data_IF_126844361516
#
_entry.id   IF_126844361516
#
_cell.length_a   1.000
_cell.length_b   1.000
_cell.length_c   1.000
_cell.angle_alpha   90.00
_cell.angle_beta   90.00
_cell.angle_gamma   90.00
#
_symmetry.space_group_name_H-M   'P 1'
#
loop_
_entity.id
_entity.type
_entity.pdbx_description
1 polymer ?
#
# COMPACT_ATOMS: atom_id res chain seq x y z
N UNK A 1 -43.59 47.45 -52.78
CA UNK A 1 -42.05 47.28 -53.06
C UNK A 1 -41.52 48.25 -52.72
N UNK A 2 -40.62 47.79 -51.35
CA UNK A 2 -39.45 48.36 -50.50
C UNK A 2 -39.07 47.35 -49.45
N UNK A 3 -37.96 47.56 -50.00
CA UNK A 3 -37.02 46.80 -49.04
C UNK A 3 -36.24 46.97 -48.06
N UNK A 4 -36.84 46.83 -46.85
CA UNK A 4 -35.45 47.73 -45.27
C UNK A 4 -34.33 46.84 -45.14
N UNK A 5 -33.14 46.90 -45.51
CA UNK A 5 -32.19 46.53 -44.78
C UNK A 5 -32.29 46.37 -43.66
N UNK A 6 -31.78 45.05 -42.93
CA UNK A 6 -31.19 45.48 -40.96
C UNK A 6 -30.07 45.73 -41.27
N UNK A 7 -29.17 46.03 -40.56
CA UNK A 7 -27.92 45.93 -40.51
C UNK A 7 -27.94 44.46 -38.88
N UNK A 8 -27.38 43.91 -38.82
CA UNK A 8 -27.07 43.38 -37.39
C UNK A 8 -25.58 43.35 -36.58
N UNK A 9 -25.57 44.11 -35.79
CA UNK A 9 -24.17 44.23 -34.73
C UNK A 9 -23.80 43.03 -34.75
N UNK A 10 -22.32 42.38 -35.16
CA UNK A 10 -22.05 41.61 -34.66
C UNK A 10 -20.73 41.86 -33.76
N UNK A 11 -21.38 41.02 -31.99
CA UNK A 11 -20.33 41.11 -30.94
C UNK A 11 -19.84 39.90 -31.14
N UNK A 12 -18.43 40.54 -31.31
CA UNK A 12 -17.25 39.16 -31.38
C UNK A 12 -17.24 38.67 -30.11
N UNK A 13 -17.43 37.11 -30.25
CA UNK A 13 -17.23 35.94 -29.17
C UNK A 13 -15.31 36.24 -28.93
N UNK A 14 -15.14 36.31 -28.00
CA UNK A 14 -14.13 35.70 -27.60
C UNK A 14 -13.69 34.11 -28.04
N UNK A 15 -12.09 33.84 -28.51
CA UNK A 15 -11.72 32.23 -28.94
C UNK A 15 -11.89 31.82 -27.20
N UNK A 16 -12.92 30.76 -27.69
CA UNK A 16 -13.28 29.47 -26.29
C UNK A 16 -12.02 29.67 -26.40
N UNK A 17 -11.37 29.38 -24.85
CA UNK A 17 -10.18 28.14 -24.50
C UNK A 17 -10.39 26.55 -25.13
N UNK A 18 -9.43 26.20 -25.29
CA UNK A 18 -9.04 24.87 -25.61
C UNK A 18 -9.84 23.66 -25.11
N UNK A 19 -10.85 23.40 -25.64
CA UNK A 19 -11.49 22.25 -24.36
C UNK A 19 -10.42 21.47 -23.77
N UNK A 20 -10.21 21.38 -22.66
CA UNK A 20 -9.38 20.69 -21.81
C UNK A 20 -9.92 19.30 -21.97
N UNK A 21 -9.23 18.32 -23.07
CA UNK A 21 -9.04 17.40 -23.28
C UNK A 21 -9.06 16.46 -21.82
N UNK A 22 -10.07 15.84 -21.48
CA UNK A 22 -10.40 14.93 -20.59
C UNK A 22 -9.63 14.11 -20.37
N UNK A 23 -8.66 13.83 -19.61
CA UNK A 23 -7.18 12.51 -19.38
C UNK A 23 -8.26 10.99 -19.73
N UNK A 24 -7.51 10.66 -20.25
CA UNK A 24 -8.14 8.85 -20.90
C UNK A 24 -7.29 8.16 -20.31
N UNK A 25 -7.64 7.02 -19.71
CA UNK A 25 -7.04 5.83 -19.72
C UNK A 25 -6.20 4.78 -20.84
N UNK A 26 -5.43 3.97 -20.74
CA UNK A 26 -5.16 3.17 -21.43
C UNK A 26 -5.94 2.33 -22.81
N UNK A 27 -6.87 2.57 -22.59
CA UNK A 27 -8.36 2.61 -23.09
C UNK A 27 -9.22 3.37 -23.88
N UNK A 28 -8.57 4.69 -23.46
CA UNK A 28 -9.18 5.74 -24.21
C UNK A 28 -11.07 5.96 -23.48
N UNK A 29 -11.15 5.46 -22.02
CA UNK A 29 -12.44 5.83 -21.88
C UNK A 29 -12.35 7.07 -20.89
N UNK A 30 -12.69 7.70 -20.60
CA UNK A 30 -12.81 9.72 -19.70
C UNK A 30 -12.52 8.81 -18.37
N UNK A 31 -11.42 9.21 -17.68
CA UNK A 31 -10.99 9.53 -16.49
C UNK A 31 -12.13 10.05 -15.24
N UNK A 32 -13.27 9.97 -15.78
CA UNK A 32 -13.86 11.25 -14.49
C UNK A 32 -14.72 10.48 -13.43
N UNK A 33 -14.63 8.65 -12.82
CA UNK A 33 -15.31 8.36 -12.14
C UNK A 33 -15.21 8.40 -10.46
N UNK A 34 -13.98 9.23 -10.01
CA UNK A 34 -13.96 10.27 -8.84
C UNK A 34 -14.47 11.42 -8.37
N UNK A 35 -14.20 11.07 -6.82
CA UNK A 35 -14.88 12.43 -6.32
C UNK A 35 -14.51 12.29 -4.85
N UNK A 36 -13.78 13.55 -4.37
CA UNK A 36 -13.09 14.05 -3.13
C UNK A 36 -14.36 14.85 -1.98
N UNK A 37 -14.29 14.54 -0.96
CA UNK A 37 -15.12 15.09 0.13
C UNK A 37 -14.35 15.70 1.32
N UNK A 38 -13.95 16.86 1.37
CA UNK A 38 -13.29 17.60 2.20
C UNK A 38 -13.69 17.61 3.48
N UNK A 39 -12.85 17.13 4.38
CA UNK A 39 -14.14 17.92 5.90
C UNK A 39 -12.91 19.34 5.82
N UNK A 40 -14.08 20.32 6.24
CA UNK A 40 -13.53 21.96 6.28
C UNK A 40 -13.73 22.07 7.86
N UNK A 41 -13.65 21.24 8.45
CA UNK A 41 -13.04 21.46 10.23
C UNK A 41 -11.86 21.54 10.45
N UNK A 42 -11.35 22.43 9.92
CA UNK A 42 -10.00 22.74 10.80
C UNK A 42 -8.42 21.92 9.99
N UNK A 43 -8.56 21.46 8.66
CA UNK A 43 -7.37 21.09 8.58
C UNK A 43 -7.03 21.74 7.21
N UNK A 44 -5.42 21.13 7.11
CA UNK A 44 -4.93 21.94 5.27
C UNK A 44 -5.72 21.42 4.55
N UNK A 45 -6.08 22.23 3.35
CA UNK A 45 -6.87 21.74 2.31
C UNK A 45 -5.84 20.62 1.43
N UNK A 46 -6.27 19.89 0.96
CA UNK A 46 -6.06 18.60 0.17
C UNK A 46 -6.19 18.82 -0.88
N UNK A 47 -5.68 18.75 -2.12
CA UNK A 47 -6.10 18.95 -3.56
C UNK A 47 -5.84 17.33 -3.77
N UNK A 48 -6.21 16.22 -4.52
CA UNK A 48 -5.82 15.41 -5.43
C UNK A 48 -6.42 15.00 -6.99
N UNK A 49 -5.92 14.74 -7.33
CA UNK A 49 -5.40 14.63 -9.04
C UNK A 49 -5.28 13.15 -9.03
N UNK A 50 -6.12 12.38 -10.12
CA UNK A 50 -5.96 11.04 -10.85
C UNK A 50 -4.72 11.13 -12.02
N UNK A 51 -3.68 10.82 -11.76
CA UNK A 51 -2.49 11.34 -12.91
C UNK A 51 -3.05 9.22 -13.68
N UNK A 52 -2.87 7.98 -13.10
CA UNK A 52 -2.55 7.40 -13.95
C UNK A 52 -4.02 6.20 -13.57
N UNK A 53 -4.48 5.30 -14.62
CA UNK A 53 -5.20 4.28 -14.24
C UNK A 53 -4.08 2.78 -14.68
N UNK A 54 -4.27 2.17 -14.57
CA UNK A 54 -3.74 0.80 -14.49
C UNK A 54 -4.82 -0.13 -14.82
N UNK A 55 -5.43 -0.72 -15.49
CA UNK A 55 -6.21 -1.51 -16.01
C UNK A 55 -5.51 -3.40 -15.86
N UNK A 56 -5.88 -4.33 -14.80
CA UNK A 56 -6.17 -5.46 -14.82
C UNK A 56 -6.81 -6.76 -15.38
N UNK A 57 -6.51 -8.19 -15.66
CA UNK A 57 -7.43 -8.96 -15.51
C UNK A 57 -8.03 -9.57 -14.14
N UNK A 58 -7.30 -9.48 -13.00
CA UNK A 58 -7.63 -9.42 -12.13
C UNK A 58 -7.49 -8.63 -10.98
N UNK A 59 -7.95 -8.92 -9.80
CA UNK A 59 -8.12 -8.08 -8.55
C UNK A 59 -6.27 -7.89 -8.07
N UNK A 60 -6.47 -6.56 -7.80
CA UNK A 60 -5.12 -5.83 -7.77
C UNK A 60 -4.53 -6.03 -6.31
N UNK A 61 -3.99 -6.90 -5.78
CA UNK A 61 -3.96 -7.26 -4.39
C UNK A 61 -2.94 -6.56 -3.76
N UNK A 62 -1.61 -6.04 -4.53
CA UNK A 62 -0.90 -5.13 -3.66
C UNK A 62 -0.43 -3.97 -4.45
N UNK A 63 0.17 -2.81 -4.09
CA UNK A 63 0.86 -2.19 -4.98
C UNK A 63 2.09 -1.60 -4.05
N UNK A 64 3.07 -1.04 -4.74
CA UNK A 64 4.29 -0.31 -4.07
C UNK A 64 5.44 0.95 -5.08
N UNK A 65 5.46 1.52 -4.78
CA UNK A 65 6.90 2.49 -5.79
C UNK A 65 7.96 1.82 -5.26
N UNK A 66 9.20 2.13 -6.10
CA UNK A 66 10.26 1.73 -5.58
C UNK A 66 10.54 2.98 -5.23
N UNK A 67 11.85 2.87 -4.64
CA UNK A 67 12.42 3.74 -3.30
C UNK A 67 13.45 4.91 -4.26
N UNK A 68 13.69 4.95 -5.78
CA UNK A 68 14.17 5.57 -6.64
C UNK A 68 13.26 7.10 -7.14
N UNK A 69 11.63 6.46 -6.86
CA UNK A 69 10.26 7.10 -8.11
C UNK A 69 10.31 6.57 -8.98
N UNK A 70 10.73 5.52 -10.07
CA UNK A 70 11.19 5.27 -11.02
C UNK A 70 10.27 4.26 -11.51
N UNK A 71 9.83 2.93 -10.54
CA UNK A 71 9.30 2.03 -11.26
C UNK A 71 7.78 1.91 -9.97
N UNK A 72 6.58 1.28 -10.21
CA UNK A 72 5.64 1.00 -10.13
C UNK A 72 5.24 -0.41 -9.99
N UNK A 73 5.29 -1.06 -9.07
CA UNK A 73 4.88 -2.85 -9.14
C UNK A 73 3.23 -2.66 -8.37
N UNK A 74 3.28 -3.88 -9.30
CA UNK A 74 1.32 -4.23 -8.98
C UNK A 74 1.60 -5.89 -8.65
N UNK A 75 0.93 -6.70 -7.88
CA UNK A 75 0.53 -7.82 -7.68
C UNK A 75 -0.97 -8.05 -8.26
N UNK A 76 -1.34 -9.27 -8.97
CA UNK A 76 -2.54 -10.18 -9.03
C UNK A 76 -2.39 -10.87 -9.09
N UNK A 77 -3.17 -11.99 -10.02
CA UNK A 77 -2.91 -13.57 -9.74
C UNK A 77 -1.83 -14.13 -10.38
N UNK A 78 -1.28 -14.49 -9.69
CA UNK A 78 0.37 -15.17 -10.40
C UNK A 78 1.34 -14.23 -10.92
N UNK A 79 1.16 -12.82 -10.52
CA UNK A 79 1.70 -12.01 -12.01
C UNK A 79 2.30 -10.93 -10.74
N UNK A 80 3.52 -10.24 -10.66
CA UNK A 80 3.68 -9.11 -10.84
C UNK A 80 3.82 -8.44 -11.84
N UNK A 81 3.47 -7.23 -12.04
CA UNK A 81 3.49 -5.97 -12.66
C UNK A 81 4.27 -4.89 -12.79
N UNK A 82 5.41 -4.57 -13.36
CA UNK A 82 6.27 -3.84 -13.18
C UNK A 82 5.80 -2.42 -13.99
N UNK A 83 6.00 -0.81 -13.97
CA UNK A 83 5.36 -0.09 -14.15
C UNK A 83 6.56 1.01 -14.37
N UNK A 84 6.58 1.69 -15.36
CA UNK A 84 7.55 3.18 -15.16
C UNK A 84 6.82 4.32 -15.01
N UNK A 85 6.90 4.95 -14.01
CA UNK A 85 5.58 5.55 -12.95
C UNK A 85 5.32 7.05 -14.14
N UNK A 86 6.49 7.51 -14.95
CA UNK A 86 6.72 8.71 -15.61
C UNK A 86 5.17 8.59 -16.81
N UNK A 87 5.88 7.46 -17.36
CA UNK A 87 4.91 7.00 -18.49
C UNK A 87 3.86 6.25 -18.48
N UNK A 88 3.51 5.88 -17.69
CA UNK A 88 2.60 4.71 -16.93
C UNK A 88 3.03 2.84 -17.79
N UNK A 89 4.04 3.23 -18.94
CA UNK A 89 3.99 1.85 -19.79
C UNK A 89 4.72 0.79 -18.94
N UNK A 90 3.88 -0.25 -19.06
CA UNK A 90 4.64 -1.42 -18.26
C UNK A 90 5.60 -1.93 -18.97
N UNK A 91 6.91 -2.31 -17.93
CA UNK A 91 8.49 -2.33 -18.33
C UNK A 91 8.61 -4.03 -18.52
N UNK A 92 7.93 -4.44 -17.53
CA UNK A 92 8.05 -6.10 -17.62
C UNK A 92 6.71 -6.87 -16.76
N UNK A 93 6.55 -8.23 -16.98
CA UNK A 93 6.01 -8.43 -15.79
C UNK A 93 6.63 -10.29 -15.25
N UNK A 94 6.53 -10.11 -14.17
CA UNK A 94 7.19 -11.52 -13.25
C UNK A 94 6.33 -12.49 -12.81
N UNK A 95 6.46 -13.24 -13.80
CA UNK A 95 5.30 -14.82 -13.22
C UNK A 95 5.58 -16.67 -13.24
N UNK A 96 5.56 -16.92 -12.11
CA UNK A 96 6.53 -18.05 -11.72
C UNK A 96 8.22 -17.87 -11.25
N UNK A 97 8.90 -18.18 -12.11
CA UNK A 97 10.16 -18.02 -12.44
C UNK A 97 10.81 -17.02 -13.38
N UNK A 98 10.05 -16.63 -14.15
CA UNK A 98 10.10 -16.00 -15.75
C UNK A 98 10.10 -14.65 -15.70
N UNK A 99 10.57 -13.71 -16.38
CA UNK A 99 10.23 -12.48 -16.77
C UNK A 99 9.95 -12.41 -18.24
N UNK A 100 8.53 -11.88 -18.41
CA UNK A 100 7.56 -11.81 -19.53
C UNK A 100 7.44 -10.17 -19.83
N UNK A 101 8.49 -9.67 -21.03
CA UNK A 101 8.29 -8.70 -21.52
C UNK A 101 7.21 -8.03 -22.82
N UNK A 102 6.66 -9.15 -22.91
CA UNK A 102 5.70 -9.56 -24.39
C UNK A 102 3.83 -8.67 -23.54
N UNK A 103 3.24 -9.13 -23.81
CA UNK A 103 1.52 -9.27 -23.61
C UNK A 103 1.09 -9.48 -22.52
N UNK A 104 -0.21 -9.11 -21.79
CA UNK A 104 -1.27 -10.09 -21.02
C UNK A 104 -1.21 -11.51 -21.68
N UNK A 105 -1.04 -12.14 -23.21
CA UNK A 105 -1.69 -13.20 -23.27
C UNK A 105 -0.62 -14.08 -22.86
N UNK A 106 0.54 -13.58 -23.03
CA UNK A 106 2.04 -14.31 -23.12
C UNK A 106 2.09 -14.56 -21.90
N UNK A 107 2.12 -13.73 -20.44
CA UNK A 107 1.98 -13.58 -19.18
C UNK A 107 1.50 -14.88 -18.65
N UNK A 108 0.12 -14.94 -19.37
CA UNK A 108 -1.04 -15.65 -18.83
C UNK A 108 -0.11 -17.03 -19.71
N UNK A 109 -0.01 -17.33 -20.62
CA UNK A 109 0.57 -18.67 -20.82
C UNK A 109 1.82 -19.43 -20.16
N UNK A 110 2.49 -18.13 -19.55
CA UNK A 110 3.60 -18.33 -18.50
C UNK A 110 3.04 -18.73 -17.52
N UNK A 111 1.64 -18.03 -16.95
CA UNK A 111 1.23 -18.44 -15.74
C UNK A 111 0.54 -19.66 -15.46
N UNK A 112 0.27 -20.49 -16.48
CA UNK A 112 -0.61 -21.59 -15.97
C UNK A 112 -1.58 -21.82 -15.76
N UNK A 113 -2.22 -23.36 -15.79
CA UNK A 113 -3.50 -22.89 -14.98
C UNK A 113 -3.28 -22.76 -13.40
N UNK A 114 -4.42 -22.75 -12.88
CA UNK A 114 -5.01 -22.57 -11.28
C UNK A 114 -4.54 -20.70 -11.02
N UNK A 115 -4.95 -20.82 -9.88
CA UNK A 115 -5.33 -19.76 -9.37
C UNK A 115 -3.69 -19.46 -8.39
N UNK A 116 -3.15 -18.73 -7.94
CA UNK A 116 -2.02 -18.26 -7.00
C UNK A 116 -1.55 -16.75 -6.81
N UNK A 117 -1.87 -16.31 -6.06
CA UNK A 117 -2.21 -14.74 -6.08
C UNK A 117 -0.55 -14.00 -5.60
N UNK A 118 -0.25 -13.26 -6.38
CA UNK A 118 0.83 -12.28 -5.23
C UNK A 118 0.05 -11.16 -4.47
N UNK A 119 0.67 -11.47 -3.57
CA UNK A 119 -0.57 -10.93 -2.18
C UNK A 119 0.53 -9.98 -1.37
N UNK A 120 1.56 -10.10 -2.07
CA UNK A 120 2.72 -8.72 -1.67
C UNK A 120 3.95 -8.52 -2.54
N UNK A 121 4.22 -7.12 -2.54
CA UNK A 121 5.39 -6.71 -3.31
C UNK A 121 5.74 -5.76 -2.47
N UNK A 122 7.33 -6.11 -2.40
CA UNK A 122 8.10 -4.79 -1.86
C UNK A 122 9.37 -4.64 -3.24
N UNK A 123 10.08 -3.65 -2.83
CA UNK A 123 11.31 -3.19 -3.79
C UNK A 123 12.41 -3.08 -2.36
N UNK A 124 13.50 -3.87 -2.34
CA UNK A 124 15.02 -3.36 -1.81
C UNK A 124 14.89 -1.91 -1.87
N UNK A 125 15.25 -1.15 -0.78
CA UNK A 125 15.44 0.04 -0.83
C UNK A 125 16.46 0.71 -1.66
N UNK A 126 17.30 0.40 -2.30
CA UNK A 126 18.54 0.21 -3.66
C UNK A 126 17.82 0.35 -5.01
N UNK A 127 16.43 -0.04 -4.97
CA UNK A 127 15.51 0.02 -6.03
C UNK A 127 16.05 -1.53 -7.29
N UNK A 128 16.83 -2.24 -6.28
CA UNK A 128 17.11 -3.11 -7.63
C UNK A 128 16.60 -4.45 -7.79
N UNK A 129 16.12 -4.87 -6.43
CA UNK A 129 15.46 -6.18 -6.10
C UNK A 129 14.10 -5.93 -5.85
N UNK A 130 13.05 -7.13 -6.87
CA UNK A 130 11.69 -6.95 -6.45
C UNK A 130 10.98 -8.21 -5.75
N UNK A 131 10.63 -7.81 -4.90
CA UNK A 131 10.31 -9.12 -3.61
C UNK A 131 8.41 -9.46 -3.57
N UNK A 132 8.07 -11.06 -4.55
CA UNK A 132 7.14 -11.34 -4.34
C UNK A 132 6.79 -12.25 -3.13
N UNK A 133 5.24 -11.84 -1.90
CA UNK A 133 4.88 -13.33 -1.54
C UNK A 133 3.77 -13.49 -1.99
N UNK A 134 3.67 -14.74 -2.50
CA UNK A 134 2.72 -15.56 -3.26
C UNK A 134 1.86 -17.14 -2.24
N UNK A 135 0.47 -16.76 -2.46
CA UNK A 135 -0.04 -17.92 -2.20
C UNK A 135 0.42 -19.37 -2.17
N UNK A 136 1.59 -19.77 -2.84
CA UNK A 136 2.30 -20.97 -3.29
C UNK A 136 3.21 -21.49 -2.13
N UNK A 137 3.26 -19.89 -1.00
CA UNK A 137 3.91 -20.45 -0.12
C UNK A 137 5.14 -20.02 -0.19
N UNK A 138 5.85 -19.46 -1.08
CA UNK A 138 6.94 -18.88 -1.94
C UNK A 138 7.43 -17.44 -1.58
N UNK A 139 8.58 -16.83 -1.68
CA UNK A 139 9.14 -16.13 -1.92
C UNK A 139 9.83 -15.75 -3.08
N UNK A 140 9.23 -14.96 -3.78
CA UNK A 140 10.27 -15.05 -5.26
C UNK A 140 11.30 -13.31 -4.94
N UNK A 141 12.39 -13.47 -5.48
CA UNK A 141 13.19 -12.35 -5.65
C UNK A 141 13.77 -12.38 -6.74
N UNK A 142 13.32 -11.26 -7.43
CA UNK A 142 13.75 -10.66 -8.64
C UNK A 142 15.10 -9.55 -9.21
N UNK A 143 15.85 -9.56 -9.74
CA UNK A 143 17.00 -8.56 -10.07
C UNK A 143 16.24 -8.08 -11.34
N UNK A 144 15.96 -6.74 -10.74
CA UNK A 144 15.67 -5.88 -11.78
C UNK A 144 16.80 -5.36 -13.12
N UNK A 145 17.70 -5.10 -12.77
CA UNK A 145 18.85 -4.97 -13.28
C UNK A 145 18.99 -6.24 -14.54
N UNK A 146 19.00 -7.68 -13.80
CA UNK A 146 19.72 -8.65 -15.04
C UNK A 146 18.08 -9.41 -15.44
N UNK A 147 16.85 -8.62 -14.76
CA UNK A 147 15.77 -9.88 -15.02
C UNK A 147 15.45 -11.06 -14.46
N UNK A 148 16.63 -11.90 -13.80
CA UNK A 148 16.38 -12.76 -13.60
C UNK A 148 16.08 -13.20 -12.43
N UNK A 149 15.19 -14.46 -12.00
CA UNK A 149 15.10 -14.83 -10.57
C UNK A 149 16.29 -14.90 -9.71
N UNK A 150 16.65 -14.23 -8.62
CA UNK A 150 17.19 -14.32 -8.44
C UNK A 150 17.29 -15.57 -7.01
N UNK A 151 16.47 -15.72 -6.19
CA UNK A 151 15.66 -16.36 -4.98
C UNK A 151 14.38 -16.92 -4.90
N UNK A 152 14.19 -18.32 -4.93
CA UNK A 152 12.64 -18.56 -4.62
C UNK A 152 13.21 -19.31 -3.22
N UNK A 153 12.57 -18.81 -2.14
CA UNK A 153 12.62 -18.43 -0.47
C UNK A 153 11.35 -19.51 -0.06
N UNK A 154 11.74 -20.43 0.56
CA UNK A 154 10.55 -21.76 0.69
C UNK A 154 10.65 -21.90 2.31
N UNK A 155 9.87 -22.38 3.12
CA UNK A 155 10.10 -22.49 4.78
C UNK A 155 8.58 -22.48 5.12
N UNK A 156 7.93 -21.15 4.70
CA UNK A 156 6.47 -20.98 4.93
C UNK A 156 5.66 -22.19 5.13
N UNK A 157 4.64 -22.72 6.18
CA UNK A 157 3.91 -23.48 6.26
C UNK A 157 2.26 -23.54 4.88
N UNK A 158 1.94 -22.21 5.02
CA UNK A 158 1.05 -21.93 4.03
C UNK A 158 1.47 -20.30 3.59
N UNK A 159 0.46 -19.68 2.89
CA UNK A 159 0.30 -18.74 2.05
C UNK A 159 0.86 -17.64 2.72
N UNK A 160 1.67 -16.90 2.01
CA UNK A 160 2.15 -15.40 2.45
C UNK A 160 1.68 -14.54 2.11
N UNK A 161 1.31 -13.59 2.67
CA UNK A 161 0.28 -12.47 3.38
C UNK A 161 1.25 -11.10 2.95
N UNK A 162 2.38 -10.80 3.41
CA UNK A 162 3.07 -9.78 3.25
C UNK A 162 4.62 -10.29 3.36
N UNK A 163 4.92 -9.04 2.45
CA UNK A 163 6.49 -8.97 2.74
C UNK A 163 6.97 -7.88 2.72
N UNK A 164 8.20 -7.05 3.49
CA UNK A 164 9.10 -5.80 3.52
C UNK A 164 10.44 -6.32 3.48
N UNK A 165 11.21 -5.26 3.39
CA UNK A 165 12.77 -4.92 3.31
C UNK A 165 13.25 -4.41 4.01
N UNK A 166 14.59 -4.64 4.84
CA UNK A 166 15.14 -3.49 5.85
C UNK A 166 15.60 -2.83 4.86
N UNK A 167 15.83 -1.95 5.65
CA UNK A 167 16.54 -0.03 5.20
C UNK A 167 17.99 -0.36 4.67
N UNK A 168 18.58 -1.56 5.00
CA UNK A 168 19.96 -1.45 5.02
C UNK A 168 20.33 -2.46 3.74
N UNK A 169 19.06 -3.38 2.89
CA UNK A 169 18.94 -3.95 1.98
C UNK A 169 19.61 -5.29 2.30
N UNK A 170 20.05 -6.31 3.77
CA UNK A 170 20.21 -7.62 4.10
C UNK A 170 19.15 -8.12 4.46
N UNK A 171 17.87 -8.03 4.57
CA UNK A 171 16.39 -8.56 5.05
C UNK A 171 15.55 -8.75 4.67
N UNK A 172 15.20 -9.51 3.90
CA UNK A 172 13.26 -9.80 3.91
C UNK A 172 12.58 -10.09 4.77
N UNK A 173 11.14 -9.05 5.37
CA UNK A 173 10.65 -9.54 6.63
C UNK A 173 9.62 -10.14 5.81
N UNK A 174 8.69 -11.72 6.63
CA UNK A 174 7.47 -12.38 5.67
C UNK A 174 6.85 -12.56 6.48
N UNK A 175 5.44 -12.31 6.59
CA UNK A 175 4.16 -12.40 7.36
C UNK A 175 3.28 -13.82 6.79
N UNK A 176 3.05 -14.87 6.96
CA UNK A 176 2.25 -15.93 6.49
C UNK A 176 1.50 -16.40 7.74
N UNK A 177 -0.08 -17.53 7.09
CA UNK A 177 -1.05 -17.61 7.35
C UNK A 177 -0.91 -19.06 7.99
N UNK A 178 0.52 -19.22 8.14
CA UNK A 178 0.93 -20.05 9.23
C UNK A 178 1.58 -19.80 10.38
N UNK A 179 1.02 -18.66 10.57
CA UNK A 179 0.63 -17.87 11.91
C UNK A 179 2.47 -17.63 12.60
N UNK A 180 3.27 -17.21 11.74
CA UNK A 180 4.92 -17.17 11.86
C UNK A 180 5.13 -15.92 10.71
N UNK A 181 6.06 -15.31 11.57
CA UNK A 181 7.01 -13.61 10.67
C UNK A 181 8.13 -14.33 10.65
N UNK A 182 8.90 -14.47 9.27
CA UNK A 182 10.34 -15.11 8.74
C UNK A 182 10.84 -13.89 8.75
N UNK A 183 12.60 -13.45 9.18
CA UNK A 183 13.63 -13.18 8.12
C UNK A 183 14.47 -13.39 7.41
N UNK A 184 14.50 -13.37 6.13
CA UNK A 184 15.22 -13.74 5.16
C UNK A 184 16.63 -13.11 4.41
N UNK A 185 17.82 -14.01 4.75
CA UNK A 185 19.16 -12.99 4.48
C UNK A 185 19.11 -13.07 2.64
N UNK A 186 18.68 -11.79 2.17
CA UNK A 186 18.51 -11.24 0.67
C UNK A 186 19.85 -11.43 -0.48
N UNK A 187 21.41 -11.99 0.53
CA UNK A 187 22.49 -12.24 -0.04
C UNK A 187 22.27 -13.80 -0.18
N UNK A 188 22.00 -14.72 0.36
CA UNK A 188 21.99 -16.18 0.70
C UNK A 188 20.97 -17.29 0.63
N UNK A 189 19.21 -16.08 0.54
CA UNK A 189 18.58 -16.76 0.35
C UNK A 189 18.16 -17.49 1.71
N UNK A 190 18.76 -17.49 3.04
CA UNK A 190 18.31 -18.66 3.86
C UNK A 190 17.54 -17.74 4.78
N UNK A 191 16.79 -18.60 5.19
CA UNK A 191 16.16 -17.96 6.78
C UNK A 191 16.43 -17.90 8.04
N UNK A 192 17.15 -16.78 8.53
CA UNK A 192 17.79 -16.57 9.83
C UNK A 192 17.74 -16.71 10.88
N UNK A 193 15.67 -15.98 10.66
CA UNK A 193 14.65 -16.15 12.07
C UNK A 193 13.57 -16.22 11.51
N UNK A 194 12.76 -17.01 12.51
CA UNK A 194 11.65 -17.16 12.50
C UNK A 194 11.14 -16.34 14.06
N UNK A 195 9.98 -15.54 14.18
CA UNK A 195 8.68 -15.24 15.01
C UNK A 195 7.80 -15.82 15.03
N UNK A 196 6.84 -15.91 16.37
CA UNK A 196 5.87 -16.69 17.00
C UNK A 196 5.25 -18.16 16.69
N UNK A 197 6.42 -18.76 16.92
CA UNK A 197 6.92 -20.15 17.10
C UNK A 197 6.73 -20.25 18.34
N UNK A 198 6.78 -19.93 19.51
CA UNK A 198 6.25 -19.85 20.69
C UNK A 198 5.45 -19.58 21.54
N UNK A 199 4.79 -19.48 22.92
CA UNK A 199 3.81 -19.58 23.76
C UNK A 199 3.42 -18.31 23.49
N UNK A 200 3.88 -17.01 23.23
CA UNK A 200 3.78 -15.35 22.72
C UNK A 200 3.44 -15.58 21.25
N UNK A 201 3.38 -16.42 20.50
CA UNK A 201 3.13 -16.13 19.01
C UNK A 201 2.13 -16.00 18.55
N UNK A 202 1.87 -15.69 17.42
CA UNK A 202 0.43 -14.92 16.66
C UNK A 202 -0.64 -16.96 16.77
N UNK A 203 -1.79 -17.04 17.34
CA UNK A 203 -2.36 -17.95 17.29
C UNK A 203 -3.62 -18.45 16.12
N UNK A 204 -3.62 -17.08 15.12
CA UNK A 204 -4.02 -17.13 13.90
C UNK A 204 -3.08 -16.11 12.95
N UNK A 205 -3.40 -16.17 11.83
CA UNK A 205 -2.56 -16.11 10.69
C UNK A 205 -1.95 -14.61 10.82
N UNK A 206 -0.73 -14.56 10.51
CA UNK A 206 -0.18 -13.21 10.36
C UNK A 206 -0.54 -12.09 8.80
N UNK A 207 -1.12 -11.48 9.21
CA UNK A 207 -1.44 -10.62 7.70
C UNK A 207 -0.81 -9.24 7.20
N UNK A 208 -0.15 -8.99 7.86
CA UNK A 208 0.75 -7.83 7.74
C UNK A 208 2.13 -7.63 8.52
N UNK A 209 2.93 -7.89 7.78
CA UNK A 209 4.54 -7.18 8.47
C UNK A 209 5.13 -6.04 8.14
N UNK A 210 6.00 -5.22 8.70
CA UNK A 210 6.20 -3.97 8.34
C UNK A 210 7.72 -4.04 9.01
N UNK A 211 8.56 -3.22 8.89
CA UNK A 211 10.38 -2.90 9.30
C UNK A 211 10.35 -2.11 9.67
N UNK A 212 10.73 -1.44 10.97
CA UNK A 212 11.30 -0.23 11.33
C UNK A 212 12.33 0.43 10.40
N UNK A 213 11.97 2.07 10.29
CA UNK A 213 13.54 2.60 9.77
C UNK A 213 14.23 2.58 9.90
N UNK A 214 14.88 2.34 10.96
CA UNK A 214 15.80 1.81 11.64
C UNK A 214 16.53 0.26 11.97
N UNK A 215 15.70 -1.09 11.41
CA UNK A 215 15.83 -2.01 11.04
C UNK A 215 15.99 -2.67 12.57
N UNK A 216 15.59 -1.67 13.27
CA UNK A 216 15.35 -2.97 14.81
C UNK A 216 14.28 -3.70 14.80
N UNK A 217 13.27 -3.22 14.44
CA UNK A 217 11.77 -4.04 14.52
C UNK A 217 11.47 -4.81 13.59
N UNK A 218 10.37 -5.93 13.97
CA UNK A 218 9.62 -6.27 13.11
C UNK A 218 8.10 -6.07 13.87
N UNK A 219 6.98 -5.25 12.85
CA UNK A 219 5.98 -5.11 12.95
C UNK A 219 4.90 -6.54 12.73
N UNK A 220 3.96 -7.22 13.13
CA UNK A 220 3.44 -7.78 12.45
C UNK A 220 1.77 -8.15 13.07
N UNK A 221 1.12 -7.99 12.15
CA UNK A 221 -0.40 -7.74 12.36
C UNK A 221 -0.86 -8.94 12.45
N UNK A 222 -2.18 -9.50 13.39
CA UNK A 222 -2.30 -10.53 13.06
C UNK A 222 -4.68 -10.77 12.74
N UNK A 223 -4.55 -12.31 12.44
CA UNK A 223 -6.44 -12.28 12.15
C UNK A 223 -6.40 -12.59 13.57
N UNK A 224 -5.89 -12.73 14.87
CA UNK A 224 -5.89 -13.31 16.14
C UNK A 224 -5.86 -11.63 16.82
N UNK A 225 -6.49 -10.37 16.38
CA UNK A 225 -6.66 -8.69 16.33
C UNK A 225 -5.27 -8.78 17.75
N UNK A 226 -4.49 -9.02 17.46
CA UNK A 226 -2.91 -8.02 18.14
C UNK A 226 -2.15 -8.01 17.35
N UNK A 227 -1.51 -6.58 17.44
CA UNK A 227 0.13 -6.41 16.82
C UNK A 227 0.88 -6.95 17.50
N UNK A 228 1.86 -7.62 17.37
CA UNK A 228 3.19 -7.85 18.17
C UNK A 228 4.48 -7.28 17.17
N UNK A 229 5.40 -7.19 18.08
CA UNK A 229 6.42 -6.48 18.04
C UNK A 229 7.72 -7.15 18.32
N UNK A 230 8.60 -7.29 17.78
CA UNK A 230 10.00 -8.21 17.93
C UNK A 230 11.29 -7.57 17.35
N UNK A 231 12.24 -7.97 18.24
CA UNK A 231 13.90 -7.29 18.39
C UNK A 231 13.96 -7.69 17.26
N UNK A 232 14.61 -7.56 15.91
CA UNK A 232 15.15 -8.44 14.74
C UNK A 232 16.29 -8.97 15.28
N UNK A 233 17.50 -8.58 15.97
CA UNK A 233 18.12 -8.89 16.52
C UNK A 233 18.24 -9.85 17.41
N UNK A 234 17.65 -9.59 18.74
CA UNK A 234 17.50 -10.99 19.86
C UNK A 234 16.61 -11.98 19.16
N UNK A 235 15.61 -11.43 18.56
CA UNK A 235 14.59 -12.34 17.82
C UNK A 235 12.91 -12.32 19.31
N UNK A 236 13.39 -11.41 20.40
CA UNK A 236 12.70 -11.68 21.59
C UNK A 236 11.44 -10.65 21.14
N UNK A 237 9.98 -10.86 21.44
CA UNK A 237 9.08 -9.87 21.61
C UNK A 237 9.28 -8.76 22.68
N UNK A 238 9.50 -7.94 21.83
CA UNK A 238 9.59 -6.18 22.72
C UNK A 238 8.06 -6.35 23.10
N UNK A 239 7.25 -6.20 22.73
CA UNK A 239 5.98 -5.36 22.64
C UNK A 239 4.80 -6.31 22.31
N UNK A 240 3.27 -6.10 23.14
CA UNK A 240 2.24 -6.42 21.82
C UNK A 240 0.81 -5.05 22.58
N UNK A 241 0.70 -4.68 20.97
CA UNK A 241 -0.62 -3.77 20.92
C UNK A 241 -2.05 -4.42 21.00
N UNK A 242 -2.44 -4.95 22.29
CA UNK A 242 -3.94 -5.29 22.32
C UNK A 242 -4.82 -3.94 22.09
N UNK A 243 -5.79 -4.19 21.71
CA UNK A 243 -7.34 -3.47 21.44
C UNK A 243 -8.17 -3.63 20.53
N UNK A 244 -7.21 -3.97 19.11
CA UNK A 244 -8.49 -3.94 17.99
C UNK A 244 -9.72 -5.27 18.37
N UNK A 245 -11.04 -4.81 17.90
CA UNK A 245 -11.61 -6.05 18.56
C UNK A 245 -12.43 -6.44 17.50
N UNK A 246 -11.29 -7.06 16.05
CA UNK A 246 -11.28 -7.76 15.12
C UNK A 246 -9.96 -7.77 14.42
N UNK A 247 -9.73 -8.60 13.74
CA UNK A 247 -8.75 -9.10 12.57
C UNK A 247 -8.04 -7.69 12.93
N UNK A 248 -6.48 -7.65 12.96
CA UNK A 248 -5.90 -6.68 12.38
C UNK A 248 -5.27 -7.22 11.11
N UNK A 249 -5.40 -6.51 9.67
CA UNK A 249 -5.17 -6.31 8.40
C UNK A 249 -4.22 -5.45 7.43
N UNK A 250 -3.19 -4.60 8.46
CA UNK A 250 -2.46 -4.11 7.82
C UNK A 250 -1.46 -3.13 9.08
N UNK A 251 -0.34 -2.68 8.94
CA UNK A 251 0.81 -2.02 9.78
C UNK A 251 1.71 -1.46 9.13
N UNK A 252 2.08 -0.06 9.31
CA UNK A 252 3.02 0.62 9.12
C UNK A 252 3.24 1.66 9.88
N UNK A 253 5.05 1.44 9.38
CA UNK A 253 5.89 2.47 10.66
C UNK A 253 5.91 3.64 10.00
N UNK A 254 5.60 4.62 11.43
CA UNK A 254 5.88 6.34 10.72
C UNK A 254 7.33 6.28 10.44
N UNK A 255 7.69 7.45 9.13
CA UNK A 255 9.23 7.43 9.02
C UNK A 255 9.99 7.84 9.48
N UNK A 256 10.26 8.48 11.07
CA UNK A 256 10.62 8.36 11.95
C UNK A 256 10.93 7.48 13.07
N UNK A 257 9.84 6.54 12.53
CA UNK A 257 10.18 5.33 13.47
C UNK A 257 9.05 4.84 14.60
N UNK A 258 8.62 6.30 15.13
CA UNK A 258 8.04 6.96 16.59
C UNK A 258 6.57 6.19 16.78
N UNK A 259 5.96 5.97 15.97
CA UNK A 259 4.55 5.56 15.64
C UNK A 259 4.43 4.80 14.87
N UNK A 260 3.31 3.55 15.14
CA UNK A 260 2.76 2.41 14.41
C UNK A 260 1.22 2.48 14.24
N UNK A 261 1.00 2.21 12.70
CA UNK A 261 -0.24 2.49 12.37
C UNK A 261 -1.02 0.97 12.15
N UNK A 262 -2.42 0.95 12.48
CA UNK A 262 -2.46 -0.48 12.37
C UNK A 262 -4.10 -0.24 11.86
N UNK A 263 -4.58 -0.86 10.52
CA UNK A 263 -5.72 -1.06 10.34
C UNK A 263 -7.05 -2.06 10.55
N UNK A 264 -7.61 -2.47 10.44
CA UNK A 264 -8.41 -3.54 11.05
C UNK A 264 -9.89 -3.81 10.51
N UNK A 265 -10.08 -5.09 10.72
CA UNK A 265 -11.77 -5.07 10.19
C UNK A 265 -12.60 -4.52 11.30
N UNK A 266 -12.10 -4.32 12.52
CA UNK A 266 -12.90 -3.51 13.20
C UNK A 266 -13.36 -1.74 12.76
N UNK A 267 -13.12 -1.71 11.55
CA UNK A 267 -13.16 -0.65 10.77
C UNK A 267 -12.17 0.69 10.89
N UNK A 268 -11.50 0.43 12.18
CA UNK A 268 -10.85 1.97 12.37
C UNK A 268 -9.19 1.36 12.09
N UNK A 269 -8.36 2.97 12.26
CA UNK A 269 -7.38 2.72 12.38
C UNK A 269 -6.16 3.51 13.17
N UNK A 270 -5.53 2.24 14.34
CA UNK A 270 -4.98 3.42 15.27
C UNK A 270 -3.74 3.51 15.46
N UNK A 271 -2.99 4.50 16.10
CA UNK A 271 -1.62 4.86 16.37
C UNK A 271 -0.97 3.96 17.47
N UNK A 272 -0.25 3.93 17.76
CA UNK A 272 0.93 3.49 18.97
C UNK A 272 2.22 4.08 19.02
N UNK A 273 2.17 4.32 20.42
CA UNK A 273 3.74 5.06 20.10
C UNK A 273 4.54 4.19 20.56
N UNK A 274 5.60 3.67 19.93
CA UNK A 274 6.83 3.15 19.61
C UNK A 274 7.98 3.11 20.77
N UNK A 275 7.87 4.59 20.85
CA UNK A 275 8.81 5.55 21.44
C UNK A 275 9.36 4.72 23.29
N UNK A 276 7.58 4.11 23.76
CA UNK A 276 7.52 3.51 25.39
C UNK A 276 7.69 1.78 25.09
N UNK A 277 8.14 1.17 23.67
CA UNK A 277 8.26 0.40 23.97
C UNK A 277 9.39 -0.40 25.21
N UNK A 278 9.35 -1.59 26.04
CA UNK A 278 10.12 -1.79 26.73
C UNK A 278 10.51 -0.85 28.05
N UNK A 279 9.49 0.21 28.31
CA UNK A 279 9.24 1.39 29.32
C UNK A 279 8.24 1.60 29.85
N UNK A 280 7.01 0.63 28.85
CA UNK A 280 5.64 0.67 29.97
C UNK A 280 5.53 -0.64 31.20
N UNK A 281 5.14 -0.01 31.89
CA UNK A 281 4.25 -0.79 33.08
C UNK A 281 2.95 -1.38 33.52
N UNK A 282 2.57 -1.82 31.78
CA UNK A 282 1.15 -2.29 31.49
C UNK A 282 0.96 -2.20 30.39
N UNK A 283 -0.41 -2.76 29.87
CA UNK A 283 -0.72 -3.00 28.42
C UNK A 283 -0.88 -1.50 27.59
N UNK A 284 0.20 -1.89 26.29
CA UNK A 284 -0.09 -0.79 25.15
C UNK A 284 -1.64 -0.05 25.10
N UNK A 285 -1.90 1.03 25.13
CA UNK A 285 -3.41 2.19 24.39
C UNK A 285 -2.82 2.63 23.38
N UNK A 286 -3.62 2.50 22.82
CA UNK A 286 -3.81 3.31 21.12
C UNK A 286 -3.01 4.49 21.33
N UNK A 287 -2.20 5.25 20.99
CA UNK A 287 -2.23 6.94 21.00
C UNK A 287 -3.51 7.62 20.29
N UNK A 288 -3.88 7.39 19.54
CA UNK A 288 -5.24 8.00 18.91
C UNK A 288 -5.75 6.60 17.92
N UNK A 289 -7.40 6.67 17.98
CA UNK A 289 -7.95 6.13 17.31
C UNK A 289 -8.58 6.96 16.27
N UNK A 290 -8.59 6.63 15.07
CA UNK A 290 -9.36 7.40 13.59
C UNK A 290 -10.72 6.41 12.89
N UNK A 291 -11.45 7.00 13.37
CA UNK A 291 -12.98 6.62 13.09
C UNK A 291 -13.71 7.26 11.76
N UNK A 292 -14.01 6.63 10.78
CA UNK A 292 -14.46 7.13 9.58
C UNK A 292 -14.80 5.91 8.28
N UNK A 293 -13.99 4.87 8.07
CA UNK A 293 -14.64 3.82 7.31
C UNK A 293 -15.81 3.22 7.65
N UNK A 294 -16.67 3.35 6.80
CA UNK A 294 -18.16 2.52 7.15
C UNK A 294 -17.94 0.50 6.83
N UNK A 295 -16.64 0.76 6.28
CA UNK A 295 -16.42 -0.99 6.40
C UNK A 295 -14.77 -1.28 6.65
N UNK A 296 -14.13 -2.53 6.91
CA UNK A 296 -13.44 -2.71 6.81
C UNK A 296 -11.88 -2.49 6.71
N UNK A 297 -10.65 -1.72 7.40
CA UNK A 297 -9.59 -1.15 6.77
C UNK A 297 -8.71 -2.34 6.49
N UNK A 298 -8.04 -2.26 4.79
CA UNK A 298 -7.93 -3.49 4.51
C UNK A 298 -6.14 -3.06 4.41
N UNK A 299 -5.76 -1.92 4.26
CA UNK A 299 -4.43 -1.10 4.05
C UNK A 299 -4.51 0.27 5.02
N UNK A 300 -3.25 0.26 5.56
CA UNK A 300 -2.73 1.60 5.80
C UNK A 300 -0.79 2.01 5.55
N UNK A 301 -0.74 3.65 5.17
CA UNK A 301 0.46 3.93 4.64
C UNK A 301 0.66 5.37 5.19
N UNK A 302 1.96 5.44 5.71
CA UNK A 302 2.24 6.68 6.46
C UNK A 302 2.75 7.53 4.93
N UNK A 303 2.56 8.81 4.65
CA UNK A 303 3.58 9.75 3.87
C UNK A 303 5.00 9.80 4.43
N UNK A 304 6.07 9.94 3.18
CA UNK A 304 6.71 9.93 3.30
C UNK A 304 7.67 11.37 4.21
N UNK A 305 6.78 12.36 4.54
CA UNK A 305 6.85 13.27 5.50
C UNK A 305 6.41 12.88 6.78
N UNK A 306 5.51 12.06 7.07
CA UNK A 306 4.93 11.57 8.45
C UNK A 306 3.89 12.56 8.80
N UNK A 307 3.39 13.95 7.73
CA UNK A 307 2.18 14.81 7.85
C UNK A 307 0.22 13.65 8.05
N UNK A 308 0.70 12.80 7.00
CA UNK A 308 -0.51 12.53 6.64
C UNK A 308 0.09 10.88 7.09
N UNK A 309 -1.41 10.16 7.20
CA UNK A 309 -1.91 8.44 7.41
C UNK A 309 -3.05 8.35 6.15
N UNK A 310 -2.98 7.81 5.29
CA UNK A 310 -3.58 7.08 4.25
C UNK A 310 -3.95 5.52 4.91
N UNK A 311 -5.05 5.44 4.45
CA UNK A 311 -5.84 4.05 4.79
C UNK A 311 -6.83 3.69 3.46
N UNK A 312 -7.12 2.78 3.26
CA UNK A 312 -8.05 2.15 1.85
C UNK A 312 -8.78 0.88 2.83
N UNK A 313 -10.14 0.99 2.42
CA UNK A 313 -10.60 0.24 2.86
C UNK A 313 -11.92 -0.36 2.11
N UNK A 314 -12.35 -1.66 2.40
CA UNK A 314 -13.83 -2.57 1.53
C UNK A 314 -15.00 -1.35 1.31
N UNK A 315 -15.11 -0.07 2.15
CA UNK A 315 -16.29 0.83 1.89
C UNK A 315 -15.82 1.73 0.51
N UNK A 316 -14.68 1.11 -0.42
CA UNK A 316 -13.97 1.60 -1.65
C UNK A 316 -13.92 3.45 -1.62
N UNK A 317 -13.58 3.40 -0.54
CA UNK A 317 -12.59 4.74 -0.41
C UNK A 317 -11.59 5.02 -0.09
N UNK A 318 -10.82 6.31 -0.29
CA UNK A 318 -8.96 6.17 0.57
C UNK A 318 -9.79 7.77 2.00
N UNK A 319 -9.03 6.98 2.92
CA UNK A 319 -9.39 8.77 3.65
C UNK A 319 -7.74 8.93 4.10
N UNK A 320 -8.16 10.14 4.06
CA UNK A 320 -6.73 10.86 4.80
C UNK A 320 -6.70 11.02 6.23
N UNK A 321 -5.63 11.12 6.91
CA UNK A 321 -5.98 11.51 8.00
C UNK A 321 -4.64 12.34 8.81
N UNK A 322 -4.58 13.43 9.11
CA UNK A 322 -4.15 14.79 9.34
C UNK A 322 -3.02 13.92 11.08
N UNK A 323 -1.74 13.59 10.72
CA UNK A 323 -1.06 12.82 11.74
C UNK A 323 -0.89 14.40 12.83
N UNK A 324 -0.63 15.57 12.24
CA UNK A 324 0.33 16.65 13.41
C UNK A 324 -0.81 16.91 14.15
N UNK A 325 -2.26 16.17 14.25
CA UNK A 325 -3.10 16.74 15.20
C UNK A 325 -2.93 15.52 16.35
N UNK A 326 -2.17 15.30 16.57
CA UNK A 326 -1.33 14.08 17.71
C UNK A 326 -0.44 15.07 18.40
N UNK A 327 -0.25 16.27 17.31
CA UNK A 327 0.55 17.32 19.26
C UNK A 327 -1.14 18.10 19.88
N UNK A 328 -2.05 17.41 19.59
CA UNK A 328 -3.35 17.97 20.48
C UNK A 328 -3.10 16.88 21.66
N UNK A 329 -2.70 16.45 22.61
CA UNK A 329 -2.96 15.67 23.57
C UNK A 329 -4.14 15.41 24.31
N UNK A 330 -5.24 16.37 24.06
CA UNK A 330 -6.29 16.31 24.44
C UNK A 330 -7.47 15.83 23.16
N UNK A 331 -6.95 15.40 21.87
CA UNK A 331 -7.82 14.96 21.17
C UNK A 331 -7.36 13.31 21.17
N UNK A 332 -7.90 12.27 21.39
CA UNK A 332 -8.18 10.80 20.97
C UNK A 332 -9.10 9.98 19.96
N UNK A 333 -9.17 10.62 19.55
CA UNK A 333 -10.42 10.32 17.84
C UNK A 333 -10.68 11.43 17.31
N UNK A 334 -11.01 11.10 15.91
CA UNK A 334 -11.11 12.48 15.03
C UNK A 334 -11.75 11.36 13.93
N UNK A 335 -12.45 12.63 13.19
CA UNK A 335 -12.67 11.80 11.78
C UNK A 335 -11.35 12.14 10.74
N UNK A 336 -11.62 11.42 9.14
CA UNK A 336 -10.55 11.93 7.97
C UNK A 336 -11.27 13.16 7.94
N UNK A 337 -9.92 13.50 7.59
CA UNK A 337 -9.68 14.91 6.70
C UNK A 337 -10.13 15.11 5.26
N UNK A 338 -10.01 14.35 4.56
CA UNK A 338 -11.02 14.00 2.88
C UNK A 338 -10.92 12.48 3.35
N UNK A 339 -12.08 12.12 2.39
CA UNK A 339 -12.19 10.72 1.73
C UNK A 339 -12.49 11.07 0.47
N UNK A 340 -11.48 10.22 -0.33
CA UNK A 340 -11.53 9.86 -1.70
C UNK A 340 -12.16 8.76 -2.34
N UNK A 341 -13.23 8.86 -3.20
CA UNK A 341 -14.15 7.93 -3.83
C UNK A 341 -13.67 7.78 -4.98
N UNK A 342 -13.57 6.44 -5.65
CA UNK A 342 -12.98 6.14 -7.33
C UNK A 342 -12.95 5.33 -7.72
N UNK A 343 -12.57 4.17 -6.34
CA UNK A 343 -13.10 2.56 -6.84
C UNK A 343 -14.22 2.35 -7.05
N UNK A 344 -14.49 1.21 -7.34
CA UNK A 344 -15.84 0.67 -7.78
C UNK A 344 -15.80 -0.89 -6.70
N UNK A 345 -14.56 -1.12 -6.24
CA UNK A 345 -14.34 -2.27 -5.24
C UNK A 345 -13.36 -2.08 -4.13
N UNK A 346 -13.47 -2.85 -3.26
CA UNK A 346 -12.37 -2.64 -1.91
C UNK A 346 -11.13 -2.15 -2.58
N UNK A 347 -10.28 -1.52 -1.44
CA UNK A 347 -9.34 -0.67 -1.81
C UNK A 347 -8.68 -1.55 -1.20
N UNK A 348 -7.66 -2.43 -1.84
CA UNK A 348 -6.36 -3.50 -1.11
C UNK A 348 -5.65 -3.00 -0.09
N UNK A 349 -4.79 -2.05 -1.22
CA UNK A 349 -3.48 -1.70 -1.17
C UNK A 349 -3.23 -0.47 -1.47
N UNK A 350 -2.22 0.23 -0.77
CA UNK A 350 -2.02 1.51 -0.54
C UNK A 350 -0.69 1.71 -0.56
N UNK A 351 -0.06 2.67 -1.80
CA UNK A 351 1.54 2.85 -1.04
C UNK A 351 1.77 4.65 -1.21
N UNK A 352 2.66 5.14 -0.96
CA UNK A 352 3.08 6.73 -1.39
C UNK A 352 4.63 6.60 -1.18
N UNK A 353 4.67 7.19 -2.67
CA UNK A 353 6.02 7.33 -3.38
C UNK A 353 6.75 8.13 -2.49
N UNK A 354 8.41 7.43 -2.39
CA UNK A 354 9.19 8.21 -1.66
C UNK A 354 9.53 9.42 -1.73
N UNK A 355 9.61 10.05 -3.85
CA UNK A 355 10.52 10.88 -3.87
C UNK A 355 9.30 11.98 -4.85
N UNK A 356 8.32 11.89 -4.24
CA UNK A 356 6.78 12.77 -5.12
C UNK A 356 5.91 12.77 -4.51
N UNK A 357 4.78 13.58 -4.12
CA UNK A 357 3.26 13.85 -3.65
C UNK A 357 2.67 12.44 -4.32
N UNK A 358 2.81 11.74 -4.57
CA UNK A 358 1.99 10.68 -5.40
C UNK A 358 1.66 9.67 -3.90
N UNK A 359 0.55 9.09 -4.05
CA UNK A 359 0.26 7.74 -4.06
C UNK A 359 -0.47 7.03 -4.37
N UNK A 360 -0.40 5.82 -4.85
CA UNK A 360 -1.59 4.55 -5.45
C UNK A 360 -2.57 3.87 -4.51
N UNK A 361 -3.76 3.18 -4.99
CA UNK A 361 -4.41 2.02 -4.61
C UNK A 361 -4.63 1.12 -5.67
N UNK A 362 -4.82 0.09 -4.99
CA UNK A 362 -4.85 -1.22 -5.35
C UNK A 362 -6.26 -1.40 -5.28
N UNK A 363 -7.18 -2.51 -5.87
CA UNK A 363 -8.39 -2.61 -6.24
C UNK A 363 -8.67 -4.00 -6.56
N UNK A 364 -10.48 -4.21 -5.81
CA UNK A 364 -10.58 -5.44 -6.26
C UNK A 364 -11.56 -5.24 -7.73
N UNK A 365 -11.57 -3.73 -8.11
CA UNK A 365 -12.24 -3.42 -9.49
C UNK A 365 -11.31 -4.07 -10.59
N UNK A 366 -10.20 -4.41 -10.30
CA UNK A 366 -8.98 -4.58 -11.35
C UNK A 366 -8.45 -3.70 -11.67
N UNK A 367 -8.49 -2.30 -10.90
CA UNK A 367 -7.70 -1.36 -11.34
C UNK A 367 -6.57 -0.88 -10.15
N UNK A 368 -5.73 -0.32 -10.41
CA UNK A 368 -4.29 0.13 -9.78
C UNK A 368 -4.66 1.47 -10.43
N UNK A 369 -4.65 2.87 -9.55
CA UNK A 369 -4.57 4.25 -9.33
C UNK A 369 -3.57 4.70 -9.19
N UNK A 370 -2.76 5.83 -9.73
CA UNK A 370 -2.01 6.58 -9.49
C UNK A 370 -2.12 8.27 -9.40
N UNK A 371 -1.88 8.29 -8.18
CA UNK A 371 -2.93 9.82 -7.55
C UNK A 371 -1.76 10.77 -7.27
N UNK A 372 -1.87 12.33 -7.84
CA UNK A 372 -1.41 13.48 -7.28
C UNK A 372 -1.98 13.79 -5.91
N UNK A 373 -0.90 14.23 -4.84
CA UNK A 373 -2.28 15.43 -3.87
C UNK A 373 -0.97 16.60 -3.45
N UNK A 374 -1.61 17.52 -3.34
CA UNK A 374 -0.53 18.92 -2.74
C UNK A 374 -1.37 18.88 -1.81
N UNK A 375 -1.06 19.77 -0.82
CA UNK A 375 -1.40 20.35 0.45
C UNK A 375 -1.20 22.08 0.16
N UNK A 376 -1.90 22.62 0.91
CA UNK A 376 -1.98 24.40 0.86
C UNK A 376 -1.79 24.54 2.39
#
# INVERSE_FOLDING_TARGET
AARAANAASGTGAAPGEPASLKPVDSRGMPMEDWNIIVNSAGGQAVKVKQELVLHHDSVVCCVRFSNDGRYFATGCNKTAALYDVVSGQRVCMFVNDQVVEGNAAEAAAAAGGGDSYVRSVCFSPDSRLLVAGTEDKTIKVWDLTTRRLRHSLTGHGKNIYSVDCTLDCRLIASGSGDRTAKLWDVRTGACVRTFGDDENGPIDGVTSVAVSPDGRYIAAGSLDKVVRLWDTETGALADMFNGHADSVYSVSFSPDGSLLATGSLDRTVRLWDITQVGKRTGEAAPRFTFKGHKDFVLSVAFAPQGNWLLSGSKDRSVQFWDTRMLLDRTKTEDGPSVILQGHHNSVISLAHSPMANLFASGSGDKCARIWRYTTE
#
